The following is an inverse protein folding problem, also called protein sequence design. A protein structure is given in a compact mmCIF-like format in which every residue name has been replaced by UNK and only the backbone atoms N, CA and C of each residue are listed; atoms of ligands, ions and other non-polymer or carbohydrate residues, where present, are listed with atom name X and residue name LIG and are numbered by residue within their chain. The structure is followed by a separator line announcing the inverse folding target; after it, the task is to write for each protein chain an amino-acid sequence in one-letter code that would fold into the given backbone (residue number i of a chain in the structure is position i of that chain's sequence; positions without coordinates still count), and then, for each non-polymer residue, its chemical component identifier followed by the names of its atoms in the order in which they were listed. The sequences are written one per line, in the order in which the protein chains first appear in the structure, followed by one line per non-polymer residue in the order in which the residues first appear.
data_IF_164201162080
#
_entry.id   IF_164201162080
#
_cell.length_a   1.000
_cell.length_b   1.000
_cell.length_c   1.000
_cell.angle_alpha   90.00
_cell.angle_beta   90.00
_cell.angle_gamma   90.00
#
_symmetry.space_group_name_H-M   'P 1'
#
loop_
_entity.id
_entity.type
_entity.pdbx_description
1 polymer ?
#
# COMPACT_ATOMS: atom_id res chain seq x y z
N UNK A 1 -8.60 -1.64 -8.78
CA UNK A 1 -7.50 -1.76 -7.79
C UNK A 1 -6.68 -0.59 -7.41
N UNK A 2 -6.12 0.28 -8.32
CA UNK A 2 -5.21 1.02 -8.43
C UNK A 2 -5.76 2.58 -8.28
N UNK A 3 -7.46 2.45 -8.32
CA UNK A 3 -7.93 3.63 -8.23
C UNK A 3 -7.95 3.94 -6.36
N UNK A 4 -8.11 3.08 -5.81
CA UNK A 4 -8.06 3.41 -4.06
C UNK A 4 -6.69 4.07 -3.64
N UNK A 5 -5.55 3.72 -4.65
CA UNK A 5 -4.53 4.63 -4.31
C UNK A 5 -4.23 6.24 -4.65
N UNK A 6 -5.27 6.61 -5.67
CA UNK A 6 -5.21 8.01 -5.79
C UNK A 6 -5.25 9.37 -5.55
N UNK A 7 -6.19 8.89 -4.10
CA UNK A 7 -6.23 9.70 -3.36
C UNK A 7 -4.74 10.24 -2.52
N UNK A 8 -3.31 9.69 -2.68
CA UNK A 8 -2.54 9.88 -2.66
C UNK A 8 -1.65 10.90 -3.26
N UNK A 9 -2.43 11.38 -4.59
CA UNK A 9 -1.99 12.30 -5.78
C UNK A 9 -2.53 13.39 -5.13
N UNK A 10 -3.99 13.39 -4.89
CA UNK A 10 -4.72 14.95 -4.39
C UNK A 10 -3.64 15.22 -2.87
N UNK A 11 -3.05 14.41 -1.94
CA UNK A 11 -2.40 14.73 -0.76
C UNK A 11 -1.09 15.33 -1.65
N UNK A 12 -0.19 14.49 -2.66
CA UNK A 12 0.83 15.27 -3.27
C UNK A 12 0.46 16.71 -3.61
N UNK A 13 -0.66 17.27 -4.41
CA UNK A 13 -0.88 18.48 -4.56
C UNK A 13 -1.42 19.51 -3.59
N UNK A 14 -2.17 19.17 -2.58
CA UNK A 14 -1.83 19.99 -1.22
C UNK A 14 -0.78 19.94 -0.54
N UNK A 15 0.15 18.92 -0.49
CA UNK A 15 1.62 19.30 -0.38
C UNK A 15 2.45 20.59 -1.18
N UNK A 16 2.26 20.50 -2.20
CA UNK A 16 2.23 21.55 -3.57
C UNK A 16 1.84 23.02 -2.97
N UNK A 17 0.93 22.87 -3.00
CA UNK A 17 -0.25 24.13 -2.71
C UNK A 17 -0.24 24.71 -1.20
N UNK A 18 0.14 23.81 -0.13
CA UNK A 18 0.19 23.60 1.42
C UNK A 18 -1.32 24.04 1.81
N UNK A 19 -2.13 24.28 0.83
CA UNK A 19 -3.82 23.95 1.58
C UNK A 19 -4.56 22.99 0.51
N UNK A 20 -5.97 22.95 0.83
CA UNK A 20 -6.39 22.70 -0.32
C UNK A 20 -6.93 23.31 -1.15
N UNK A 21 -6.64 23.67 -1.93
CA UNK A 21 -6.59 24.81 -3.45
C UNK A 21 -7.32 24.50 -4.51
N UNK A 22 -7.03 25.34 -5.80
CA UNK A 22 -7.49 25.13 -7.12
C UNK A 22 -6.96 23.68 -7.47
N UNK A 23 -5.75 23.30 -7.79
CA UNK A 23 -4.92 22.26 -8.25
C UNK A 23 -5.57 21.19 -7.27
N UNK A 24 -5.63 21.07 -6.17
CA UNK A 24 -6.09 20.32 -5.29
C UNK A 24 -7.34 19.51 -5.58
N UNK A 25 -8.73 20.81 -5.79
CA UNK A 25 -9.54 20.39 -6.25
C UNK A 25 -9.78 19.78 -7.44
N UNK A 26 -9.33 20.55 -8.81
CA UNK A 26 -9.24 20.32 -9.91
C UNK A 26 -8.64 18.73 -9.96
N UNK A 27 -7.60 18.62 -8.99
CA UNK A 27 -7.37 16.50 -9.20
C UNK A 27 -8.57 16.07 -8.70
N UNK A 28 -8.70 16.38 -7.62
CA UNK A 28 -9.88 15.58 -6.82
C UNK A 28 -11.63 15.34 -7.89
N UNK A 29 -11.77 16.55 -8.78
CA UNK A 29 -12.68 16.16 -9.43
C UNK A 29 -12.16 15.40 -10.74
N UNK A 30 -11.42 15.64 -11.25
CA UNK A 30 -10.76 14.36 -12.41
C UNK A 30 -10.55 13.11 -12.36
N UNK A 31 -10.26 12.87 -10.73
CA UNK A 31 -10.16 11.43 -10.48
C UNK A 31 -11.52 10.80 -9.89
N UNK A 32 -12.70 12.09 -9.58
CA UNK A 32 -14.00 11.09 -9.81
C UNK A 32 -14.26 10.58 -10.68
N UNK A 33 -14.15 10.57 -12.09
CA UNK A 33 -14.90 9.64 -13.22
C UNK A 33 -13.77 8.08 -13.03
N UNK A 34 -12.66 8.11 -12.61
CA UNK A 34 -11.79 6.97 -12.42
C UNK A 34 -12.55 6.44 -10.76
N UNK A 35 -12.93 6.78 -10.15
CA UNK A 35 -13.55 6.25 -8.73
C UNK A 35 -14.80 5.57 -9.60
N UNK A 36 -15.73 6.27 -9.61
CA UNK A 36 -17.37 5.77 -11.17
C UNK A 36 -17.01 4.38 -11.72
N UNK A 37 -16.21 4.74 -12.69
CA UNK A 37 -15.66 3.25 -13.39
C UNK A 37 -14.91 2.25 -12.37
N UNK A 38 -13.81 2.50 -11.41
CA UNK A 38 -13.92 1.69 -10.46
C UNK A 38 -14.93 0.82 -10.09
N UNK A 39 -15.75 1.72 -9.47
CA UNK A 39 -16.90 1.27 -8.92
C UNK A 39 -17.48 0.27 -9.74
N UNK A 40 -17.90 0.94 -10.73
CA UNK A 40 -18.81 0.14 -11.96
C UNK A 40 -18.37 -1.26 -12.47
N UNK A 41 -16.86 -1.24 -12.31
CA UNK A 41 -15.87 -2.52 -12.76
C UNK A 41 -16.02 -3.30 -11.84
N UNK A 42 -16.07 -3.49 -10.26
CA UNK A 42 -16.19 -4.08 -9.19
C UNK A 42 -17.75 -4.79 -9.08
N UNK A 43 -18.63 -3.87 -9.76
CA UNK A 43 -20.51 -4.33 -9.94
C UNK A 43 -20.47 -5.22 -10.56
N UNK A 44 -19.60 -5.54 -11.57
CA UNK A 44 -19.71 -6.42 -12.63
C UNK A 44 -17.95 -6.93 -13.16
N UNK A 45 -17.65 -7.53 -12.61
CA UNK A 45 -16.37 -7.92 -13.33
C UNK A 45 -16.50 -8.79 -14.59
N UNK A 46 -16.30 -8.69 -15.80
CA UNK A 46 -16.77 -9.00 -17.22
C UNK A 46 -15.45 -9.98 -17.78
N UNK A 47 -14.62 -10.36 -16.88
CA UNK A 47 -13.21 -10.91 -17.04
C UNK A 47 -12.96 -12.29 -17.63
N UNK A 48 -13.31 -12.87 -18.87
CA UNK A 48 -13.65 -13.99 -18.60
C UNK A 48 -12.27 -15.11 -18.50
N UNK A 49 -11.95 -16.14 -18.64
CA UNK A 49 -11.57 -17.19 -18.80
C UNK A 49 -10.14 -16.92 -19.99
N UNK A 50 -10.69 -16.67 -21.26
CA UNK A 50 -10.18 -16.32 -22.21
C UNK A 50 -9.22 -15.21 -22.77
N UNK A 51 -9.92 -13.85 -22.09
CA UNK A 51 -8.90 -13.06 -21.62
C UNK A 51 -8.08 -12.92 -20.63
N UNK A 52 -8.60 -13.51 -19.71
CA UNK A 52 -7.38 -13.59 -18.45
C UNK A 52 -5.98 -15.38 -19.44
N UNK A 53 -6.46 -15.67 -19.96
CA UNK A 53 -5.66 -16.86 -20.87
C UNK A 53 -4.75 -15.63 -21.37
N UNK A 54 -5.62 -14.99 -22.16
CA UNK A 54 -4.33 -14.36 -23.55
C UNK A 54 -3.23 -13.33 -22.27
N UNK A 55 -3.77 -12.77 -21.33
CA UNK A 55 -3.37 -11.78 -21.06
C UNK A 55 -1.89 -12.54 -20.66
N UNK A 56 -2.04 -13.94 -19.12
CA UNK A 56 -0.72 -14.40 -19.11
C UNK A 56 -0.03 -15.25 -20.37
N UNK A 57 -0.99 -15.57 -21.39
CA UNK A 57 0.05 -16.26 -22.49
C UNK A 57 0.81 -14.75 -23.81
N UNK A 58 0.44 -13.30 -23.09
CA UNK A 58 1.21 -12.12 -23.94
C UNK A 58 2.36 -12.70 -22.80
N UNK A 59 2.62 -12.51 -21.53
CA UNK A 59 3.42 -12.50 -20.25
C UNK A 59 4.82 -13.52 -20.73
N UNK A 60 5.03 -14.23 -21.26
CA UNK A 60 5.87 -15.40 -21.79
C UNK A 60 6.97 -14.92 -22.46
N UNK A 61 8.01 -15.05 -21.73
CA UNK A 61 8.49 -16.97 -21.49
C UNK A 61 7.91 -17.22 -19.95
N UNK A 62 8.23 -16.08 -19.11
CA UNK A 62 8.41 -16.52 -17.96
C UNK A 62 6.83 -16.02 -17.17
N UNK A 63 5.85 -17.77 -16.94
CA UNK A 63 4.43 -17.27 -16.67
C UNK A 63 4.80 -16.74 -14.80
N UNK A 64 4.44 -15.46 -14.54
CA UNK A 64 4.47 -15.05 -13.50
C UNK A 64 3.81 -15.92 -12.33
N UNK A 65 3.94 -15.92 -11.21
CA UNK A 65 3.17 -16.27 -10.34
C UNK A 65 2.13 -15.84 -10.06
N UNK A 66 1.69 -14.79 -10.45
CA UNK A 66 0.25 -14.27 -10.83
C UNK A 66 -0.64 -14.45 -11.70
N UNK A 67 -0.34 -16.22 -12.65
CA UNK A 67 -1.43 -16.55 -13.11
C UNK A 67 -1.13 -18.08 -12.97
N UNK A 68 -2.35 -18.99 -13.61
CA UNK A 68 -2.50 -19.94 -12.90
C UNK A 68 -1.63 -20.73 -13.22
N UNK A 69 -1.11 -21.34 -12.10
CA UNK A 69 0.27 -22.68 -12.63
C UNK A 69 -0.07 -23.68 -12.22
N UNK A 70 0.05 -24.56 -12.48
CA UNK A 70 -0.29 -26.25 -12.07
C UNK A 70 -1.72 -26.52 -11.87
N UNK A 71 -2.50 -25.65 -12.33
CA UNK A 71 -4.40 -25.68 -11.48
C UNK A 71 -4.12 -25.07 -10.50
N UNK A 72 -3.39 -24.32 -9.61
CA UNK A 72 -3.68 -23.42 -8.47
C UNK A 72 -3.69 -21.60 -9.15
N UNK A 73 -4.91 -21.50 -8.36
CA UNK A 73 -4.90 -20.03 -8.49
C UNK A 73 -4.28 -19.18 -7.41
N UNK A 74 -2.96 -18.95 -7.62
CA UNK A 74 -1.69 -18.27 -7.26
C UNK A 74 -1.65 -16.72 -7.10
N UNK A 75 -2.86 -15.83 -7.57
CA UNK A 75 -2.07 -14.50 -9.16
C UNK A 75 -3.09 -13.52 -8.70
N UNK A 76 -2.83 -12.73 -8.54
CA UNK A 76 -3.55 -11.76 -9.09
C UNK A 76 -4.44 -11.40 -10.51
N UNK A 77 -3.77 -11.86 -11.20
CA UNK A 77 -4.38 -11.96 -12.84
C UNK A 77 -5.61 -13.44 -12.60
N UNK A 78 -4.69 -14.25 -11.77
CA UNK A 78 -6.16 -16.04 -12.20
C UNK A 78 -7.19 -15.45 -10.95
N UNK A 79 -6.91 -14.71 -9.90
CA UNK A 79 -8.48 -13.89 -9.33
C UNK A 79 -9.40 -12.83 -10.10
N UNK A 80 -8.71 -12.80 -11.52
CA UNK A 80 -9.54 -11.68 -12.35
C UNK A 80 -10.85 -12.56 -12.99
N UNK A 81 -10.39 -14.34 -12.89
CA UNK A 81 -11.40 -15.28 -13.96
C UNK A 81 -12.54 -15.50 -12.38
N UNK A 82 -12.40 -14.95 -11.43
CA UNK A 82 -12.99 -15.54 -10.15
C UNK A 82 -14.33 -14.55 -9.87
N UNK A 83 -15.43 -14.97 -8.97
CA UNK A 83 -16.04 -14.18 -8.75
C UNK A 83 -15.95 -13.30 -7.35
N UNK A 84 -16.41 -12.65 -6.99
CA UNK A 84 -16.25 -12.05 -5.48
C UNK A 84 -16.42 -13.00 -4.45
N UNK A 85 -17.59 -13.83 -4.55
CA UNK A 85 -17.54 -15.07 -3.60
C UNK A 85 -16.73 -16.01 -3.56
N UNK A 86 -16.09 -15.92 -4.75
CA UNK A 86 -14.78 -17.31 -4.90
C UNK A 86 -13.38 -16.50 -3.89
N UNK A 87 -13.62 -15.46 -4.68
CA UNK A 87 -12.23 -14.63 -3.79
C UNK A 87 -12.45 -14.21 -2.73
N UNK A 88 -13.59 -14.30 -1.76
CA UNK A 88 -13.84 -14.30 -0.62
C UNK A 88 -13.80 -15.22 0.36
N UNK A 89 -13.92 -16.70 -0.37
CA UNK A 89 -13.68 -17.78 -0.04
C UNK A 89 -12.43 -18.53 0.16
N UNK A 90 -11.83 -18.20 -0.92
CA UNK A 90 -10.09 -18.22 -1.15
C UNK A 90 -9.24 -17.10 0.25
N UNK A 91 -10.14 -16.50 0.47
CA UNK A 91 -9.09 -15.38 1.21
C UNK A 91 -9.29 -16.16 2.86
N UNK A 92 -10.78 -16.77 2.94
CA UNK A 92 -11.15 -17.47 4.56
C UNK A 92 -10.55 -18.24 4.75
N UNK A 93 -10.08 -19.25 3.50
CA UNK A 93 -9.39 -20.75 3.70
C UNK A 93 -8.24 -20.12 4.30
N UNK A 94 -7.11 -19.32 3.06
CA UNK A 94 -6.13 -18.87 3.15
C UNK A 94 -5.48 -18.48 4.81
N UNK A 95 -6.84 -17.24 5.28
CA UNK A 95 -6.29 -16.38 6.68
C UNK A 95 -6.49 -17.35 7.80
N UNK A 96 -5.40 -17.98 8.00
CA UNK A 96 -5.18 -18.29 9.30
C UNK A 96 -4.84 -17.21 10.60
N UNK A 97 -5.18 -17.26 11.81
CA UNK A 97 -4.91 -16.31 13.07
C UNK A 97 -3.37 -15.53 12.99
N UNK A 98 -2.88 -16.63 12.40
CA UNK A 98 -0.86 -16.41 12.52
C UNK A 98 -0.91 -15.34 11.57
N UNK A 99 -1.21 -16.08 9.58
CA UNK A 99 -1.00 -14.49 8.88
C UNK A 99 -1.58 -13.63 9.04
N UNK A 100 -2.61 -13.47 10.33
CA UNK A 100 -3.99 -12.03 10.19
C UNK A 100 -2.39 -11.01 11.43
N UNK A 101 -1.94 -12.09 12.20
CA UNK A 101 -1.49 -11.25 13.13
C UNK A 101 0.55 -10.93 12.74
N UNK A 102 0.62 -11.84 11.65
CA UNK A 102 1.98 -11.62 10.97
C UNK A 102 1.69 -9.91 10.22
N UNK A 103 0.51 -10.03 9.19
CA UNK A 103 0.76 -8.89 8.85
C UNK A 103 0.04 -7.61 9.17
N UNK A 104 -0.45 -7.75 10.45
CA UNK A 104 -0.83 -6.46 10.87
C UNK A 104 0.63 -6.18 11.69
N UNK A 105 1.26 -7.16 12.55
CA UNK A 105 2.42 -6.39 12.88
C UNK A 105 3.22 -6.16 12.03
N UNK A 106 4.02 -6.67 10.77
CA UNK A 106 4.60 -6.00 9.87
C UNK A 106 4.05 -4.42 9.07
N UNK A 107 2.62 -4.57 9.14
CA UNK A 107 2.43 -3.61 8.68
C UNK A 107 2.47 -2.38 9.63
N UNK A 108 2.56 -2.51 11.45
CA UNK A 108 2.59 -1.48 11.86
C UNK A 108 3.96 -1.07 12.21
N UNK A 109 4.70 -2.17 11.58
CA UNK A 109 5.99 -2.11 11.70
C UNK A 109 6.59 -0.95 10.37
N UNK A 110 6.15 -1.32 9.29
CA UNK A 110 6.72 -0.35 7.89
C UNK A 110 5.90 0.72 7.95
N UNK A 111 4.90 1.34 9.02
CA UNK A 111 4.61 3.22 8.91
C UNK A 111 5.91 3.32 10.14
N UNK A 112 6.62 2.60 10.91
CA UNK A 112 7.91 3.22 12.35
C UNK A 112 8.46 4.19 11.57
N UNK A 113 9.29 4.31 10.20
CA UNK A 113 10.36 4.94 9.56
C UNK A 113 9.67 6.24 8.70
N UNK A 114 8.13 6.23 8.89
CA UNK A 114 6.93 7.35 8.38
C UNK A 114 6.97 8.28 9.31
N UNK A 115 6.90 7.38 10.98
CA UNK A 115 6.56 8.37 11.91
C UNK A 115 7.57 8.75 12.08
N UNK A 116 8.57 8.01 12.57
CA UNK A 116 10.34 8.65 12.92
C UNK A 116 10.86 10.13 11.76
N UNK A 117 10.52 10.04 10.42
CA UNK A 117 10.42 11.28 9.84
C UNK A 117 10.10 12.22 10.11
N UNK A 118 8.52 11.82 9.96
CA UNK A 118 7.13 12.70 10.66
C UNK A 118 8.02 13.52 11.65
N UNK A 119 8.11 12.98 12.36
CA UNK A 119 8.68 13.59 14.33
C UNK A 119 9.84 14.34 14.13
N UNK A 120 10.77 13.75 13.85
CA UNK A 120 12.65 13.94 13.28
C UNK A 120 12.36 15.53 12.58
N UNK A 121 11.61 15.25 11.27
CA UNK A 121 11.92 16.75 11.02
C UNK A 121 10.34 17.60 11.26
N UNK A 122 9.92 17.32 12.29
CA UNK A 122 8.69 18.58 12.39
C UNK A 122 7.81 18.62 11.51
N UNK A 123 7.82 17.68 10.30
CA UNK A 123 6.98 18.25 9.25
C UNK A 123 5.83 18.52 9.31
N UNK A 124 5.07 18.71 10.19
CA UNK A 124 3.37 18.98 10.69
C UNK A 124 3.48 20.63 10.74
N UNK A 125 4.83 21.16 11.03
CA UNK A 125 5.19 22.59 11.35
C UNK A 125 5.12 23.35 9.78
N UNK A 126 5.66 22.83 8.60
CA UNK A 126 5.42 23.28 7.28
C UNK A 126 4.31 23.40 6.20
N UNK A 127 3.37 22.90 6.98
CA UNK A 127 1.68 22.78 6.42
C UNK A 127 0.81 23.58 7.40
N UNK A 128 0.09 24.38 6.85
CA UNK A 128 -1.31 25.05 7.44
C UNK A 128 -1.93 23.62 8.62
N UNK A 129 -2.39 23.99 9.29
CA UNK A 129 -3.55 22.80 10.10
C UNK A 129 -4.18 22.25 9.15
N UNK A 130 -5.31 23.26 8.21
CA UNK A 130 -5.97 22.78 7.42
C UNK A 130 -5.69 21.74 6.21
N UNK A 131 -4.69 22.02 5.57
CA UNK A 131 -3.89 21.28 4.75
C UNK A 131 -3.52 20.07 5.08
N UNK A 132 -2.90 19.87 6.22
CA UNK A 132 -2.34 18.51 7.06
C UNK A 132 -3.72 17.59 7.36
N UNK A 133 -4.76 18.58 8.05
CA UNK A 133 -6.35 18.03 7.87
C UNK A 133 -6.54 17.02 6.74
N UNK A 134 -6.40 17.67 5.36
CA UNK A 134 -6.71 17.15 4.11
C UNK A 134 -5.65 16.05 3.88
N UNK A 135 -4.36 16.45 3.97
CA UNK A 135 -3.74 15.17 3.58
C UNK A 135 -3.95 13.87 4.35
N UNK A 136 -4.61 14.13 6.00
CA UNK A 136 -4.84 12.70 6.83
C UNK A 136 -6.42 12.14 6.29
N UNK A 137 -7.04 12.97 6.13
CA UNK A 137 -8.39 12.21 5.19
C UNK A 137 -7.73 11.76 4.02
N UNK A 138 -7.37 12.45 3.09
CA UNK A 138 -7.13 11.69 1.73
C UNK A 138 -6.27 10.28 1.77
N UNK A 139 -5.62 10.49 2.65
CA UNK A 139 -4.46 8.95 3.07
C UNK A 139 -5.01 8.28 3.79
N UNK A 140 -5.47 8.98 4.90
CA UNK A 140 -7.00 7.63 5.52
C UNK A 140 -8.00 7.00 4.77
N UNK A 141 -8.67 8.05 3.73
CA UNK A 141 -9.37 7.46 2.52
C UNK A 141 -8.74 6.30 1.95
N UNK A 142 -7.58 6.30 1.18
CA UNK A 142 -6.98 4.72 1.06
C UNK A 142 -6.91 4.32 1.68
N UNK A 143 -6.35 4.21 2.82
CA UNK A 143 -6.27 3.43 3.87
C UNK A 143 -7.42 2.41 3.65
N UNK A 144 -8.46 3.21 4.24
CA UNK A 144 -9.72 2.72 4.60
C UNK A 144 -10.56 1.87 3.53
N UNK A 145 -10.23 2.31 2.43
CA UNK A 145 -10.93 1.66 0.93
C UNK A 145 -10.18 1.01 0.78
N UNK A 146 -8.74 0.43 0.75
CA UNK A 146 -8.27 -0.93 0.82
C UNK A 146 -9.22 -1.97 1.64
N UNK A 147 -9.92 -1.73 3.21
CA UNK A 147 -10.10 -2.84 3.90
C UNK A 147 -10.78 -3.92 3.13
N UNK A 148 -11.81 -3.60 2.24
CA UNK A 148 -13.01 -3.77 1.36
C UNK A 148 -12.19 -5.53 0.13
N UNK A 149 -10.83 -4.62 -0.01
CA UNK A 149 -9.89 -5.03 -1.13
C UNK A 149 -9.17 -6.30 -0.32
N UNK A 150 -8.92 -6.00 0.93
CA UNK A 150 -8.37 -6.94 1.87
C UNK A 150 -9.35 -8.33 1.79
N UNK A 151 -10.42 -8.46 1.83
CA UNK A 151 -11.48 -9.33 2.09
C UNK A 151 -11.82 -10.28 1.22
N UNK A 152 -11.39 -9.91 -0.27
CA UNK A 152 -11.54 -10.17 -1.75
C UNK A 152 -10.42 -10.42 -2.02
N UNK A 153 -8.96 -9.72 -2.11
CA UNK A 153 -8.10 -10.72 -2.71
C UNK A 153 -6.68 -10.44 -1.76
N UNK A 154 -6.10 -12.00 -2.17
CA UNK A 154 -4.92 -12.67 -1.05
C UNK A 154 -3.96 -11.80 -0.59
N UNK A 155 -3.65 -10.40 -1.71
CA UNK A 155 -2.42 -10.39 -1.49
C UNK A 155 -2.44 -8.48 -0.64
N UNK A 156 -2.13 -8.69 0.39
CA UNK A 156 -1.94 -7.79 1.54
C UNK A 156 -0.80 -7.20 1.77
N UNK A 157 0.17 -8.11 1.20
CA UNK A 157 1.58 -7.99 1.17
C UNK A 157 1.75 -6.61 0.24
N UNK A 158 1.23 -6.60 -0.89
CA UNK A 158 1.49 -6.37 -1.92
C UNK A 158 0.78 -4.25 -1.47
N UNK A 159 -0.82 -4.91 -0.81
CA UNK A 159 -1.65 -3.83 -0.74
C UNK A 159 -0.90 -2.30 0.18
N UNK A 160 -0.04 -3.16 1.31
CA UNK A 160 0.55 -2.92 2.29
C UNK A 160 1.91 -2.17 1.61
N UNK A 161 2.61 -2.50 0.89
CA UNK A 161 3.73 -2.11 0.21
C UNK A 161 3.56 -1.09 -0.86
N UNK A 162 1.79 -0.71 -1.51
CA UNK A 162 1.67 0.28 -2.24
C UNK A 162 1.24 1.27 -1.18
N UNK A 163 0.61 1.20 -0.33
CA UNK A 163 0.73 2.01 1.15
C UNK A 163 1.82 2.66 1.51
N UNK A 164 2.67 2.06 1.82
CA UNK A 164 4.20 2.18 2.39
C UNK A 164 4.91 3.17 1.27
N UNK A 165 5.09 2.68 0.57
CA UNK A 165 5.60 3.35 -1.47
C UNK A 165 4.85 4.84 -1.36
N UNK A 166 3.69 4.81 -1.31
CA UNK A 166 3.05 6.36 -1.45
C UNK A 166 3.48 7.14 -0.72
N UNK A 167 3.05 6.49 0.85
CA UNK A 167 3.15 7.71 1.66
C UNK A 167 4.90 7.78 1.82
N UNK A 168 5.66 6.93 1.43
CA UNK A 168 7.18 7.81 1.38
C UNK A 168 7.59 8.69 0.33
N UNK A 169 6.94 8.40 -0.57
CA UNK A 169 6.71 9.40 -1.71
C UNK A 169 6.59 10.29 -1.32
N UNK A 170 5.22 10.50 -0.62
CA UNK A 170 4.61 11.92 -0.26
C UNK A 170 5.66 12.38 1.20
N UNK A 171 6.03 11.72 1.83
CA UNK A 171 6.84 12.21 3.06
C UNK A 171 8.29 12.87 2.19
N UNK A 172 8.84 12.56 1.24
CA UNK A 172 10.10 12.63 0.54
C UNK A 172 9.60 13.95 -0.28
N UNK A 173 9.00 14.16 -0.85
CA UNK A 173 7.81 15.42 -1.42
C UNK A 173 7.75 16.43 -0.41
N UNK A 174 7.42 15.91 0.89
CA UNK A 174 6.92 17.03 2.24
C UNK A 174 8.23 17.57 2.43
N UNK A 175 9.17 16.84 2.44
CA UNK A 175 10.58 17.54 2.68
C UNK A 175 10.98 18.32 2.10
N UNK A 176 11.48 18.36 0.54
CA UNK A 176 11.50 18.62 -0.53
C UNK A 176 10.86 19.78 -0.44
N UNK A 177 9.45 20.40 -0.39
CA UNK A 177 8.72 21.69 -0.50
C UNK A 177 8.30 22.59 0.53
N UNK A 178 9.52 21.69 1.85
CA UNK A 178 9.46 22.54 3.25
C UNK A 178 10.65 23.36 3.31
N UNK A 179 10.35 25.04 2.94
CA UNK A 179 11.50 25.60 2.90
C UNK A 179 12.16 25.99 4.57
N UNK A 180 13.46 26.02 3.90
CA UNK A 180 14.67 26.58 5.08
C UNK A 180 14.24 26.70 6.55
N UNK A 181 13.17 25.36 7.07
CA UNK A 181 13.05 25.33 8.28
C UNK A 181 13.28 24.05 9.00
N UNK A 182 13.71 23.03 8.25
CA UNK A 182 14.30 22.22 8.65
C UNK A 182 15.73 22.41 9.63
N UNK A 183 15.56 22.84 11.09
CA UNK A 183 16.47 22.93 11.98
C UNK A 183 17.05 21.82 11.78
N UNK A 184 17.86 21.73 11.14
CA UNK A 184 19.26 19.95 11.60
C UNK A 184 19.04 19.70 12.77
N UNK A 185 18.33 19.11 13.04
CA UNK A 185 17.76 18.10 14.62
C UNK A 185 19.24 17.63 14.88
N UNK A 186 19.76 17.80 15.50
CA UNK A 186 21.33 17.22 16.19
C UNK A 186 21.62 15.45 15.49
N UNK A 187 22.67 15.26 15.75
CA UNK A 187 22.90 13.86 15.31
C UNK A 187 22.54 12.79 16.18
N UNK A 188 21.36 12.83 17.11
CA UNK A 188 21.52 11.67 18.10
C UNK A 188 20.01 11.27 17.34
N UNK A 189 19.09 11.72 16.50
CA UNK A 189 18.32 10.87 15.54
C UNK A 189 18.75 10.26 14.52
N UNK A 190 19.91 10.06 14.04
CA UNK A 190 20.78 9.46 12.79
C UNK A 190 20.94 8.47 13.23
N UNK A 191 21.69 8.08 14.50
CA UNK A 191 21.33 6.20 14.64
C UNK A 191 19.84 5.57 14.31
N UNK A 192 18.88 6.28 15.15
CA UNK A 192 18.15 5.39 15.50
C UNK A 192 17.23 5.74 14.15
N UNK A 193 17.43 6.48 13.01
CA UNK A 193 16.40 6.37 11.64
C UNK A 193 17.39 5.42 10.72
N UNK A 194 18.82 5.58 10.91
CA UNK A 194 19.13 4.32 10.58
C UNK A 194 19.14 3.25 10.94
N UNK A 195 18.67 2.83 12.15
CA UNK A 195 18.41 1.12 12.96
C UNK A 195 16.83 0.69 11.95
N UNK A 196 15.93 2.37 12.15
CA UNK A 196 14.75 2.58 11.88
C UNK A 196 14.59 2.08 9.86
N UNK A 197 15.82 2.43 9.41
CA UNK A 197 15.97 2.12 7.49
C UNK A 197 16.66 0.95 7.44
N UNK A 198 17.25 0.24 8.37
CA UNK A 198 17.93 -1.17 8.29
C UNK A 198 16.93 -2.16 8.66
N UNK A 199 16.41 -2.05 9.46
CA UNK A 199 15.13 -2.79 10.51
C UNK A 199 14.15 -3.21 8.65
N UNK A 200 13.84 -1.61 8.56
CA UNK A 200 12.88 -1.53 7.41
C UNK A 200 13.35 -2.71 6.06
N UNK A 201 14.50 -2.53 5.71
CA UNK A 201 15.27 -3.07 4.47
C UNK A 201 15.27 -4.26 4.79
N UNK A 202 15.71 -4.56 5.90
CA UNK A 202 16.15 -6.35 6.19
C UNK A 202 15.08 -6.63 6.40
N UNK A 203 14.10 -6.11 7.15
CA UNK A 203 12.51 -6.75 7.57
C UNK A 203 11.75 -6.77 6.50
N UNK A 204 12.00 -6.04 5.27
CA UNK A 204 11.52 -6.33 3.92
C UNK A 204 11.29 -7.33 3.63
N UNK A 205 10.40 -8.33 3.93
CA UNK A 205 9.86 -9.45 3.13
C UNK A 205 8.33 -9.89 3.31
N UNK A 206 7.63 -8.54 3.53
CA UNK A 206 6.27 -9.05 3.65
C UNK A 206 5.92 -10.46 2.71
N UNK A 207 5.86 -11.15 3.10
CA UNK A 207 5.29 -12.38 1.95
C UNK A 207 4.17 -11.70 1.21
N UNK A 208 4.05 -11.83 -0.47
CA UNK A 208 3.18 -11.12 -1.01
C UNK A 208 2.00 -11.80 -0.91
N UNK A 209 2.34 -13.16 -0.55
CA UNK A 209 0.67 -14.39 -0.74
C UNK A 209 0.70 -14.59 0.62
N UNK A 210 -0.70 -15.09 0.99
CA UNK A 210 -1.43 -15.36 2.30
C UNK A 210 -0.51 -16.76 2.49
N UNK A 211 -0.42 -17.79 1.55
CA UNK A 211 0.28 -19.23 1.93
C UNK A 211 1.58 -19.14 2.37
N UNK A 212 2.61 -17.81 2.14
CA UNK A 212 4.30 -17.61 2.70
C UNK A 212 3.83 -16.61 4.17
N UNK A 213 2.48 -16.22 4.76
CA UNK A 213 2.49 -15.23 5.68
C UNK A 213 2.91 -15.91 7.06
N UNK A 214 3.01 -17.06 7.07
CA UNK A 214 4.11 -17.52 8.74
C UNK A 214 4.76 -16.81 9.56
N UNK A 215 4.96 -16.78 10.60
CA UNK A 215 6.08 -16.34 11.36
C UNK A 215 7.66 -16.51 11.38
N UNK A 216 7.67 -17.67 10.53
CA UNK A 216 9.07 -18.18 10.16
C UNK A 216 9.22 -17.87 8.84
N UNK A 217 8.36 -17.07 8.24
CA UNK A 217 9.16 -16.47 6.57
C UNK A 217 9.14 -14.89 6.85
N UNK A 218 8.00 -14.73 7.74
CA UNK A 218 8.17 -13.07 7.80
C UNK A 218 9.25 -12.61 8.81
N UNK A 219 9.31 -13.48 9.95
CA UNK A 219 10.60 -12.80 10.57
C UNK A 219 11.53 -14.36 11.24
N UNK A 220 12.35 -14.17 9.54
CA UNK A 220 13.78 -15.36 9.43
C UNK A 220 14.65 -14.84 10.87
N UNK A 221 14.93 -14.03 11.67
CA UNK A 221 15.54 -13.66 12.60
C UNK A 221 15.44 -14.46 13.46
N UNK A 222 14.04 -14.66 14.12
CA UNK A 222 13.37 -15.42 15.32
C UNK A 222 13.74 -17.01 15.27
N UNK A 223 14.04 -17.24 13.87
CA UNK A 223 14.73 -18.85 14.08
C UNK A 223 15.80 -18.87 14.65
N UNK A 224 16.68 -17.91 14.93
CA UNK A 224 18.10 -17.48 15.89
C UNK A 224 17.75 -18.23 17.48
N UNK A 225 16.63 -17.36 18.19
CA UNK A 225 15.95 -17.73 19.15
C UNK A 225 15.27 -18.98 19.68
N UNK A 226 14.51 -19.46 18.62
CA UNK A 226 13.99 -20.81 18.87
C UNK A 226 14.69 -21.87 18.72
#
# INVERSE_FOLDING_TARGET
MLVLFLPYIIAATIIYERYFGPLSRSTTIALLPAVLIGGFIVRSPQVNAEVTGAICDSIQPIPTPDCIMFGEVLGAISFLELSTEQGIEFVRRFTTPETSVVYLITGFISFIPIVIAITSYRLWQGIPRRGLVAIIIFSGMSLLATIPLMIVAADYGRFINIHVTCLTFLLIWLIQEAPNRISHVHQQHTLLSWIAAIVFVVSWRLPMWLRFASYENAFPLLRWFT
#
